data_IF_188497879214
#
_entry.id   IF_188497879214
#
_cell.length_a   1.000
_cell.length_b   1.000
_cell.length_c   1.000
_cell.angle_alpha   90.00
_cell.angle_beta   90.00
_cell.angle_gamma   90.00
#
_symmetry.space_group_name_H-M   'P 1'
#
loop_
_entity.id
_entity.type
_entity.pdbx_description
1 polymer ?
#
# COMPACT_ATOMS: atom_id res chain seq x y z
N UNK A 1 -23.74 -24.76 -9.95
CA UNK A 1 -23.13 -23.21 -9.90
C UNK A 1 -22.00 -23.25 -8.25
N UNK A 2 -20.75 -23.00 -8.46
CA UNK A 2 -19.59 -23.00 -7.32
C UNK A 2 -19.63 -21.69 -6.75
N UNK A 3 -20.59 -21.97 -5.99
CA UNK A 3 -20.69 -20.42 -4.71
C UNK A 3 -19.35 -20.40 -3.72
N UNK A 4 -18.20 -20.46 -4.54
CA UNK A 4 -17.02 -19.97 -4.32
C UNK A 4 -16.98 -18.46 -4.13
N UNK A 5 -17.44 -17.90 -2.61
CA UNK A 5 -17.44 -16.27 -2.38
C UNK A 5 -15.69 -15.70 -2.38
N UNK A 6 -15.06 -14.93 -3.15
CA UNK A 6 -13.65 -14.42 -3.66
C UNK A 6 -13.97 -14.35 -1.69
N UNK A 7 -12.55 -15.09 -1.67
CA UNK A 7 -11.47 -14.70 -0.36
C UNK A 7 -10.86 -13.55 -0.28
N UNK A 8 -11.06 -12.51 0.20
CA UNK A 8 -9.90 -11.54 0.30
C UNK A 8 -9.00 -11.39 1.24
N UNK A 9 -7.56 -11.30 0.72
CA UNK A 9 -6.82 -11.77 1.70
C UNK A 9 -6.69 -10.96 2.99
N UNK A 10 -6.42 -11.18 4.09
CA UNK A 10 -5.89 -10.22 5.13
C UNK A 10 -5.16 -9.10 4.65
N UNK A 11 -5.35 -7.86 5.07
CA UNK A 11 -4.93 -6.63 4.54
C UNK A 11 -4.62 -6.37 3.41
N UNK A 12 -5.12 -7.16 2.19
CA UNK A 12 -5.32 -6.31 0.93
C UNK A 12 -6.55 -5.20 0.50
N UNK A 13 -7.15 -5.24 1.65
CA UNK A 13 -8.42 -4.14 1.46
C UNK A 13 -7.45 -2.66 2.19
N UNK A 14 -6.66 -2.79 3.11
CA UNK A 14 -5.94 -1.37 3.28
C UNK A 14 -4.92 -1.36 2.28
N UNK A 15 -4.39 -2.11 2.20
CA UNK A 15 -3.44 -1.65 1.01
C UNK A 15 -3.72 -1.27 0.00
N UNK A 16 -5.08 -1.33 -1.14
CA UNK A 16 -5.56 -0.57 -2.54
C UNK A 16 -5.94 0.66 -1.11
N UNK A 17 -6.39 0.53 0.20
CA UNK A 17 -7.34 1.79 0.04
C UNK A 17 -6.01 3.17 0.60
N UNK A 18 -4.87 2.19 0.96
CA UNK A 18 -3.79 3.79 0.88
C UNK A 18 -3.05 3.88 -0.37
N UNK A 19 -3.03 2.81 -1.04
CA UNK A 19 -2.88 3.47 -2.60
C UNK A 19 -3.88 4.72 -3.07
N UNK A 20 -4.61 4.08 -2.83
CA UNK A 20 -5.72 4.97 -3.67
C UNK A 20 -6.13 6.28 -3.25
N UNK A 21 -5.76 6.40 -1.80
CA UNK A 21 -5.86 7.70 -0.83
C UNK A 21 -4.55 8.50 -1.67
N UNK A 22 -3.38 7.83 -1.67
CA UNK A 22 -1.83 8.82 -2.40
C UNK A 22 -2.09 9.17 -3.91
N UNK A 23 -3.05 7.93 -4.77
CA UNK A 23 -3.23 8.15 -6.24
C UNK A 23 -4.55 9.34 -5.67
N UNK A 24 -5.50 9.97 -5.12
CA UNK A 24 -6.21 10.56 -5.26
C UNK A 24 -5.27 11.93 -4.52
N UNK A 25 -4.00 11.86 -3.58
CA UNK A 25 -4.05 13.31 -3.53
C UNK A 25 -2.73 13.65 -4.49
N UNK A 26 -1.64 12.78 -5.37
CA UNK A 26 -0.91 12.74 -5.95
C UNK A 26 -1.29 13.29 -7.10
N UNK A 27 -2.12 12.96 -7.77
CA UNK A 27 -3.19 12.78 -9.30
C UNK A 27 -1.95 12.94 -10.13
N UNK A 28 -0.92 11.44 -10.06
CA UNK A 28 -0.35 10.80 -11.35
C UNK A 28 -0.76 10.66 -12.76
N UNK A 29 -0.45 11.42 -13.84
CA UNK A 29 -0.31 11.21 -15.14
C UNK A 29 -0.48 9.83 -15.41
N UNK A 30 -0.31 8.72 -15.15
CA UNK A 30 0.32 7.47 -15.30
C UNK A 30 0.28 6.42 -14.11
N UNK A 31 -1.21 6.14 -13.21
CA UNK A 31 -1.55 5.01 -12.70
C UNK A 31 -1.34 4.06 -11.74
N UNK A 32 -0.40 3.14 -13.47
CA UNK A 32 -0.05 2.09 -13.41
C UNK A 32 1.46 2.35 -12.99
N UNK A 33 2.28 2.99 -13.37
CA UNK A 33 3.63 2.85 -13.17
C UNK A 33 3.59 4.04 -11.44
N UNK A 34 2.66 4.26 -11.13
CA UNK A 34 2.27 4.88 -10.14
C UNK A 34 2.61 3.81 -8.59
N UNK A 35 1.71 3.11 -9.35
CA UNK A 35 1.21 2.02 -8.04
C UNK A 35 1.96 0.94 -8.40
N UNK A 36 3.42 0.61 -9.39
CA UNK A 36 4.48 -0.12 -9.39
C UNK A 36 5.14 0.38 -8.65
N UNK A 37 5.57 1.96 -8.56
CA UNK A 37 6.55 2.54 -7.68
C UNK A 37 6.28 2.60 -6.65
N UNK A 38 4.99 2.38 -5.82
CA UNK A 38 4.71 2.59 -4.27
C UNK A 38 4.93 1.50 -4.06
N UNK A 39 4.31 0.08 -4.71
CA UNK A 39 4.80 -0.92 -3.94
C UNK A 39 6.63 -1.56 -3.97
N UNK A 40 6.83 -0.71 -4.72
CA UNK A 40 8.96 -0.87 -4.62
C UNK A 40 8.98 -0.23 -3.60
N UNK A 41 8.80 1.20 -3.07
CA UNK A 41 9.29 1.75 -2.39
C UNK A 41 8.46 0.97 -0.58
N UNK A 42 7.17 0.44 -0.44
CA UNK A 42 6.80 -0.07 0.15
C UNK A 42 7.24 -1.36 0.63
N UNK A 43 7.95 -1.94 -0.28
CA UNK A 43 9.17 -2.96 -0.12
C UNK A 43 10.57 -2.66 0.80
N UNK A 44 10.55 -1.57 -0.04
CA UNK A 44 12.13 -1.12 0.27
C UNK A 44 11.98 -0.49 2.00
N UNK A 45 10.86 0.18 2.39
CA UNK A 45 10.42 0.45 3.19
C UNK A 45 10.49 -0.41 4.57
N UNK A 46 9.96 -1.67 4.28
CA UNK A 46 9.73 -2.74 5.05
C UNK A 46 10.92 -2.83 5.79
N UNK A 47 11.87 -3.65 4.15
CA UNK A 47 13.57 -3.66 4.55
C UNK A 47 14.61 -2.85 4.89
N UNK A 48 14.13 -1.64 4.78
CA UNK A 48 14.96 -0.50 5.33
C UNK A 48 14.76 -0.07 6.62
N UNK A 49 13.96 -0.39 7.78
CA UNK A 49 13.77 0.24 8.53
C UNK A 49 13.70 -0.88 9.99
N UNK A 50 14.04 -2.14 10.13
CA UNK A 50 13.49 -3.27 10.69
C UNK A 50 12.50 -3.19 11.22
N UNK A 51 11.29 -3.27 10.24
CA UNK A 51 9.90 -3.37 10.41
C UNK A 51 9.72 -4.79 10.27
N UNK A 52 10.55 -5.99 10.25
CA UNK A 52 10.08 -7.63 9.96
C UNK A 52 9.05 -7.76 10.43
N UNK A 53 8.21 -7.30 12.08
CA UNK A 53 7.33 -7.54 12.78
C UNK A 53 6.24 -7.09 12.05
N UNK A 54 6.09 -6.28 11.71
CA UNK A 54 5.11 -5.18 11.35
C UNK A 54 4.13 -6.21 10.28
N UNK A 55 2.80 -6.30 10.62
CA UNK A 55 2.20 -6.92 9.87
C UNK A 55 2.15 -5.70 8.42
N UNK A 56 1.19 -6.28 7.24
CA UNK A 56 0.76 -5.98 5.75
C UNK A 56 -0.15 -4.60 5.99
N UNK A 57 -0.97 -4.50 7.26
CA UNK A 57 -2.09 -3.54 7.91
C UNK A 57 -0.85 -2.25 8.26
N UNK A 58 -0.22 -2.65 9.62
CA UNK A 58 0.54 -2.25 10.02
C UNK A 58 1.54 -0.97 9.04
N UNK A 59 2.28 -2.08 8.27
CA UNK A 59 3.11 -1.54 7.24
C UNK A 59 2.69 -0.54 6.49
N UNK A 60 1.43 -1.22 5.79
CA UNK A 60 0.73 0.06 5.03
C UNK A 60 0.14 1.27 5.09
N UNK A 61 -0.31 1.09 6.23
CA UNK A 61 -0.63 2.45 7.32
C UNK A 61 0.49 3.68 7.58
N UNK A 62 1.77 2.97 8.02
CA UNK A 62 3.10 3.22 8.33
C UNK A 62 3.89 4.20 7.26
N UNK A 63 3.46 3.46 5.93
CA UNK A 63 4.03 3.77 4.92
C UNK A 63 3.23 5.33 4.22
N UNK A 64 2.48 5.31 4.66
CA UNK A 64 1.09 6.43 4.28
C UNK A 64 1.38 7.47 5.01
N UNK A 65 1.28 7.06 6.21
CA UNK A 65 1.44 8.22 6.94
C UNK A 65 3.04 8.98 6.78
N UNK A 66 3.92 8.01 6.25
CA UNK A 66 5.06 8.66 6.26
C UNK A 66 5.37 9.42 5.00
N UNK A 67 4.63 8.97 4.28
CA UNK A 67 4.34 9.69 2.71
C UNK A 67 3.57 11.57 2.85
N UNK A 68 2.60 11.08 3.82
CA UNK A 68 1.34 12.29 3.96
C UNK A 68 2.80 13.35 4.52
N UNK A 69 3.76 12.95 5.31
CA UNK A 69 4.40 14.50 6.22
C UNK A 69 5.60 14.79 5.26
N UNK A 70 5.76 14.82 4.02
CA UNK A 70 7.16 15.11 3.35
C UNK A 70 6.41 16.15 2.62
N UNK A 71 6.20 17.38 3.41
CA UNK A 71 5.92 18.45 2.80
C UNK A 71 7.21 19.31 3.23
#
# INVERSE_FOLDING_TARGET
MDCSTPVVPYGFRVLLETLGKTVLHEQPVDVHQFASGYFKELLQFRDGLLHPTLDVIELANLFYLTKGKSE
#
